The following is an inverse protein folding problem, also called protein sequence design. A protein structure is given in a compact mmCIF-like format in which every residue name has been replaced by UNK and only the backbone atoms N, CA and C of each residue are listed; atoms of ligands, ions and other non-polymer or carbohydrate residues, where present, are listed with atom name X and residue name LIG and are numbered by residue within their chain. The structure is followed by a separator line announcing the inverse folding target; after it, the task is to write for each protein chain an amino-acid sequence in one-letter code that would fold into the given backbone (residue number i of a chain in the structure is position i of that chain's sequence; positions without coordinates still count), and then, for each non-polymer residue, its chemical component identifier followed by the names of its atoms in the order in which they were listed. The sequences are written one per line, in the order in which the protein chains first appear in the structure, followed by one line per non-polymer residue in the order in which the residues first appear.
data_IF_876579152192
#
_entry.id   IF_876579152192
#
_cell.length_a   1.000
_cell.length_b   1.000
_cell.length_c   1.000
_cell.angle_alpha   90.00
_cell.angle_beta   90.00
_cell.angle_gamma   90.00
#
_symmetry.space_group_name_H-M   'P 1'
#
loop_
_entity.id
_entity.type
_entity.pdbx_description
1 polymer ?
#
# COMPACT_ATOMS: atom_id res chain seq x y z
N UNK A 1 -3.13 15.12 -26.62
CA UNK A 1 -3.42 15.89 -26.45
C UNK A 1 -3.39 16.48 -25.03
N UNK A 2 -1.96 16.61 -24.47
CA UNK A 2 -1.91 16.96 -23.16
C UNK A 2 -1.98 18.29 -22.70
N UNK A 3 -3.51 17.72 -21.62
CA UNK A 3 -4.05 18.94 -20.83
C UNK A 3 -2.76 19.53 -19.84
N UNK A 4 -2.44 20.75 -19.81
CA UNK A 4 -1.42 21.53 -19.30
C UNK A 4 -1.59 21.13 -17.69
N UNK A 5 -0.55 20.39 -17.10
CA UNK A 5 -0.16 19.63 -16.23
C UNK A 5 -0.17 21.05 -15.05
N UNK A 6 -1.15 21.22 -14.32
CA UNK A 6 -1.14 22.06 -12.92
C UNK A 6 -0.09 21.98 -12.36
N UNK A 7 0.26 22.65 -11.58
CA UNK A 7 1.48 22.85 -11.19
C UNK A 7 0.79 21.83 -9.97
N UNK A 8 1.63 20.73 -9.09
CA UNK A 8 1.19 20.26 -8.27
C UNK A 8 1.69 21.10 -6.79
N UNK A 9 1.19 22.20 -5.59
CA UNK A 9 1.52 22.15 -4.98
C UNK A 9 2.21 21.66 -3.62
N UNK A 10 2.26 20.32 -3.43
CA UNK A 10 2.86 19.58 -3.23
C UNK A 10 3.30 18.00 -3.32
N UNK A 11 4.08 17.48 -3.29
CA UNK A 11 3.87 15.83 -3.04
C UNK A 11 2.95 14.79 -2.63
N UNK A 12 2.62 13.98 -2.82
CA UNK A 12 1.83 12.91 -2.73
C UNK A 12 1.77 12.43 -0.82
N UNK A 13 3.06 12.10 -0.58
CA UNK A 13 3.47 12.37 0.47
C UNK A 13 3.35 12.58 1.74
N UNK A 14 3.81 14.04 1.15
CA UNK A 14 3.50 15.47 2.50
C UNK A 14 2.03 15.77 2.33
N UNK A 15 1.09 15.96 1.05
CA UNK A 15 -0.34 15.80 1.31
C UNK A 15 -0.53 14.54 1.88
N UNK A 16 -0.25 13.47 1.77
CA UNK A 16 -1.12 12.35 3.10
C UNK A 16 -0.69 12.89 4.32
N UNK A 17 0.37 13.35 4.78
CA UNK A 17 0.96 13.58 6.34
C UNK A 17 -0.03 14.52 6.62
N UNK A 18 -0.07 16.02 6.05
CA UNK A 18 -0.67 16.95 6.21
C UNK A 18 -2.79 16.36 6.35
N UNK A 19 -3.06 15.49 5.56
CA UNK A 19 -4.57 15.02 5.66
C UNK A 19 -4.73 14.49 6.66
N UNK A 20 -3.67 13.12 6.80
CA UNK A 20 -3.61 12.11 8.20
C UNK A 20 -3.68 13.61 9.40
N UNK A 21 -2.46 13.92 9.93
CA UNK A 21 -2.22 15.14 10.77
C UNK A 21 -3.67 15.58 11.05
N UNK A 22 -4.40 16.37 9.82
CA UNK A 22 -5.55 17.06 9.79
C UNK A 22 -6.55 16.27 10.69
N UNK A 23 -7.01 14.94 10.34
CA UNK A 23 -7.96 13.95 10.73
C UNK A 23 -7.58 13.82 12.43
N UNK A 24 -6.23 13.36 12.95
CA UNK A 24 -5.91 13.23 14.07
C UNK A 24 -6.15 14.73 15.03
N UNK A 25 -5.98 15.63 14.26
CA UNK A 25 -6.00 16.81 15.12
C UNK A 25 -7.46 16.93 15.22
N UNK A 26 -8.52 17.27 14.29
CA UNK A 26 -9.88 17.01 14.39
C UNK A 26 -10.58 15.89 16.00
N UNK A 27 -9.88 14.99 15.60
CA UNK A 27 -10.23 13.98 16.78
C UNK A 27 -9.94 14.25 18.30
N UNK A 28 -8.73 14.69 18.59
CA UNK A 28 -8.24 14.98 19.72
C UNK A 28 -8.52 16.57 19.45
N UNK A 29 -9.53 17.25 18.74
CA UNK A 29 -10.09 18.58 19.62
C UNK A 29 -11.82 18.28 19.47
N UNK A 30 -11.71 16.90 19.23
CA UNK A 30 -12.81 16.28 20.19
C UNK A 30 -14.34 16.22 18.50
N UNK A 31 -13.60 16.91 17.80
CA UNK A 31 -14.60 16.53 16.27
C UNK A 31 -14.44 14.83 16.06
N UNK A 32 -15.18 14.03 16.57
CA UNK A 32 -15.11 12.64 16.30
C UNK A 32 -16.05 12.31 15.32
N UNK A 33 -15.55 11.42 14.09
CA UNK A 33 -16.38 11.15 13.06
C UNK A 33 -17.28 9.81 14.02
N UNK A 34 -18.10 9.71 12.88
CA UNK A 34 -19.54 8.68 13.60
C UNK A 34 -19.17 7.59 12.85
N UNK A 35 -19.07 6.21 13.94
CA UNK A 35 -18.87 5.29 13.51
C UNK A 35 -19.83 3.96 13.14
N UNK A 36 -20.17 4.11 11.54
CA UNK A 36 -21.62 3.10 11.32
C UNK A 36 -21.56 1.94 12.15
N UNK A 37 -21.96 1.48 12.65
CA UNK A 37 -22.35 -0.29 12.40
C UNK A 37 -23.14 -1.50 11.10
N UNK A 38 -21.93 -1.88 11.24
CA UNK A 38 -22.31 -3.39 9.67
C UNK A 38 -22.35 -4.36 10.43
N UNK A 39 -22.23 -5.12 11.64
CA UNK A 39 -22.15 -6.33 12.12
C UNK A 39 -24.20 -6.64 12.15
N UNK A 40 -24.53 -7.83 11.50
CA UNK A 40 -25.76 -8.53 11.56
C UNK A 40 -25.81 -9.72 11.39
N UNK A 41 -26.50 -10.53 12.34
CA UNK A 41 -26.74 -12.35 11.95
C UNK A 41 -27.99 -12.54 11.10
N UNK A 42 -29.18 -11.31 10.88
CA UNK A 42 -30.40 -11.86 10.33
C UNK A 42 -30.95 -10.90 9.41
N UNK A 43 -31.72 -11.15 8.72
CA UNK A 43 -32.36 -9.77 7.96
C UNK A 43 -33.26 -8.74 8.68
N UNK A 44 -33.29 -9.45 9.66
CA UNK A 44 -33.91 -8.04 11.12
C UNK A 44 -33.07 -7.28 11.01
N UNK A 45 -32.17 -8.13 12.03
CA UNK A 45 -30.72 -6.98 12.18
C UNK A 45 -30.27 -5.85 11.40
N UNK A 46 -30.19 -6.66 9.36
CA UNK A 46 -30.20 -6.02 8.63
C UNK A 46 -30.38 -4.84 8.73
N UNK A 47 -31.94 -4.71 8.45
CA UNK A 47 -32.91 -3.94 8.12
C UNK A 47 -33.03 -2.63 9.80
N UNK A 48 -33.01 -3.33 10.73
CA UNK A 48 -33.58 -2.79 11.63
C UNK A 48 -31.60 -1.75 12.17
N UNK A 49 -30.73 -2.49 12.25
CA UNK A 49 -29.55 -1.94 12.81
C UNK A 49 -29.06 -1.15 10.99
N UNK A 50 -28.49 -1.87 11.18
CA UNK A 50 -27.52 -1.88 9.37
C UNK A 50 -28.24 -0.41 8.28
N UNK A 51 -29.42 -0.96 8.44
CA UNK A 51 -29.76 -0.22 7.31
C UNK A 51 -31.08 0.98 8.03
N UNK A 52 -30.86 0.88 9.20
CA UNK A 52 -31.64 2.09 9.76
C UNK A 52 -31.23 3.10 9.68
N UNK A 53 -31.98 4.66 9.53
CA UNK A 53 -31.35 5.66 9.61
C UNK A 53 -30.93 6.40 10.02
N UNK A 54 -31.09 6.46 11.27
CA UNK A 54 -29.78 6.43 11.75
C UNK A 54 -28.20 6.25 11.41
N UNK A 55 -28.11 4.70 11.35
CA UNK A 55 -26.84 4.35 11.21
C UNK A 55 -26.62 4.69 9.53
N UNK A 56 -27.83 5.05 8.54
CA UNK A 56 -27.29 5.53 7.56
C UNK A 56 -27.05 7.13 7.20
N UNK A 57 -27.51 7.83 8.07
CA UNK A 57 -26.72 9.24 8.77
C UNK A 57 -25.36 9.11 9.16
N UNK A 58 -25.13 8.10 9.89
CA UNK A 58 -23.47 7.69 10.10
C UNK A 58 -22.58 7.71 9.23
N UNK A 59 -23.33 6.90 7.74
CA UNK A 59 -22.87 6.62 6.81
C UNK A 59 -22.54 7.97 5.98
N UNK A 60 -23.60 8.61 5.94
CA UNK A 60 -23.17 9.83 5.18
C UNK A 60 -22.76 10.95 5.60
N UNK A 61 -22.54 10.94 6.87
CA UNK A 61 -21.59 11.64 7.66
C UNK A 61 -20.01 11.43 6.98
N UNK A 62 -19.97 10.01 7.10
CA UNK A 62 -18.69 9.34 6.66
C UNK A 62 -18.62 9.96 5.17
N UNK A 63 -19.39 9.58 4.54
CA UNK A 63 -19.13 10.07 3.06
C UNK A 63 -18.95 11.70 2.73
N UNK A 64 -19.37 12.21 3.80
CA UNK A 64 -18.99 13.84 3.59
C UNK A 64 -17.80 13.95 4.11
N UNK A 65 -17.33 13.47 5.40
CA UNK A 65 -16.27 13.33 5.93
C UNK A 65 -14.92 13.27 4.82
N UNK A 66 -14.95 11.75 4.06
CA UNK A 66 -14.38 11.25 3.15
C UNK A 66 -14.14 12.38 1.71
N UNK A 67 -15.19 12.82 1.61
CA UNK A 67 -15.33 13.66 -0.08
C UNK A 67 -14.72 14.62 0.11
N UNK A 68 -14.42 15.32 1.43
CA UNK A 68 -13.34 16.56 1.80
C UNK A 68 -12.34 16.54 1.74
N UNK A 69 -11.57 15.39 2.58
CA UNK A 69 -10.65 14.97 2.61
C UNK A 69 -9.86 14.19 1.45
N UNK A 70 -10.92 13.99 0.54
CA UNK A 70 -10.23 13.31 -1.01
C UNK A 70 -10.17 14.59 -2.01
N UNK A 71 -11.14 15.35 -1.88
CA UNK A 71 -11.12 16.75 -2.27
C UNK A 71 -9.91 17.75 -2.11
N UNK A 72 -9.91 18.26 -0.46
CA UNK A 72 -8.61 18.69 -0.13
C UNK A 72 -6.89 17.93 -0.97
N UNK A 73 -6.86 16.18 -1.03
CA UNK A 73 -5.96 16.18 -1.44
C UNK A 73 -6.17 15.87 -3.30
N UNK A 74 -6.73 15.92 -4.08
CA UNK A 74 -6.92 16.56 -4.93
C UNK A 74 -6.50 18.02 -5.49
N UNK A 75 -6.84 18.99 -4.67
CA UNK A 75 -6.44 20.38 -4.94
C UNK A 75 -4.68 20.50 -4.50
N UNK A 76 -4.48 19.94 -3.33
CA UNK A 76 -3.03 19.83 -3.37
C UNK A 76 -2.27 19.27 -4.13
N UNK A 77 -3.00 18.07 -4.69
CA UNK A 77 -1.91 17.46 -5.97
C UNK A 77 -2.26 18.00 -7.45
N UNK A 78 -3.18 19.32 -7.01
CA UNK A 78 -3.59 19.53 -8.49
C UNK A 78 -4.54 18.85 -9.47
N UNK A 79 -5.11 17.62 -9.17
CA UNK A 79 -6.06 17.05 -9.37
C UNK A 79 -7.58 17.11 -9.81
N UNK A 80 -7.98 16.74 -10.48
CA UNK A 80 -9.58 17.50 -10.58
C UNK A 80 -10.24 17.14 -9.59
N UNK A 81 -10.50 18.06 -8.61
CA UNK A 81 -11.73 18.03 -7.68
C UNK A 81 -13.18 17.19 -8.19
N UNK A 82 -13.34 17.95 -9.20
CA UNK A 82 -15.03 17.32 -9.91
C UNK A 82 -15.22 16.08 -10.13
N UNK A 83 -13.46 15.26 -10.63
CA UNK A 83 -13.17 13.75 -10.80
C UNK A 83 -13.94 12.89 -9.43
N UNK A 84 -13.23 13.46 -8.20
CA UNK A 84 -13.47 13.19 -6.19
C UNK A 84 -14.95 13.32 -5.92
N UNK A 85 -15.80 13.79 -6.47
CA UNK A 85 -17.27 14.38 -6.20
C UNK A 85 -17.93 13.80 -7.15
N UNK A 86 -17.84 12.85 -8.33
CA UNK A 86 -18.23 12.61 -9.41
C UNK A 86 -17.74 10.77 -8.85
N UNK A 87 -16.75 10.60 -9.04
CA UNK A 87 -16.18 9.10 -8.84
C UNK A 87 -16.08 8.32 -7.55
N UNK A 88 -15.94 9.16 -6.12
CA UNK A 88 -15.48 9.07 -4.77
C UNK A 88 -16.95 8.33 -4.28
N UNK A 89 -18.23 8.93 -4.87
CA UNK A 89 -19.24 8.58 -4.11
C UNK A 89 -19.80 6.84 -4.23
N UNK A 90 -19.43 6.38 -6.08
CA UNK A 90 -19.84 5.35 -6.15
C UNK A 90 -18.33 4.33 -5.55
N UNK A 91 -17.25 4.72 -5.15
CA UNK A 91 -16.51 3.59 -5.19
C UNK A 91 -16.55 3.80 -3.15
N UNK A 92 -17.14 4.72 -2.78
CA UNK A 92 -17.82 4.77 -1.35
C UNK A 92 -18.55 3.32 -1.75
N UNK A 93 -19.81 3.49 -2.57
CA UNK A 93 -21.12 2.82 -2.23
C UNK A 93 -20.72 1.49 -2.53
N UNK A 94 -19.83 1.12 -3.43
CA UNK A 94 -18.90 -0.19 -3.55
C UNK A 94 -18.40 -0.64 -2.08
N UNK A 95 -17.74 -0.07 -1.63
CA UNK A 95 -16.88 0.05 -0.20
C UNK A 95 -18.14 0.06 1.08
N UNK A 96 -19.11 0.66 0.80
CA UNK A 96 -20.20 0.19 2.08
C UNK A 96 -21.05 -1.12 1.97
N UNK A 97 -21.21 -1.98 0.40
CA UNK A 97 -21.72 -3.12 0.00
C UNK A 97 -20.43 -3.91 0.54
N UNK A 98 -19.35 -3.99 0.25
CA UNK A 98 -17.90 -4.71 1.07
C UNK A 98 -18.69 -4.85 2.27
N UNK A 99 -18.26 -3.36 3.10
CA UNK A 99 -18.68 -3.76 4.86
C UNK A 99 -19.91 -4.41 4.90
N UNK A 100 -20.95 -3.85 4.59
CA UNK A 100 -22.01 -4.61 4.69
C UNK A 100 -22.14 -6.36 4.45
N UNK A 101 -21.95 -6.56 3.69
CA UNK A 101 -21.64 -8.26 3.02
C UNK A 101 -20.56 -8.77 4.19
N UNK A 102 -19.24 -8.08 4.65
CA UNK A 102 -18.83 -8.69 5.68
C UNK A 102 -19.03 -8.84 6.90
N UNK A 103 -19.92 -7.76 7.11
CA UNK A 103 -20.70 -7.56 8.73
C UNK A 103 -21.73 -8.62 8.92
N UNK A 104 -21.53 -9.48 7.37
CA UNK A 104 -22.96 -11.06 8.26
C UNK A 104 -22.46 -11.97 9.09
N UNK A 105 -22.80 -12.52 10.14
CA UNK A 105 -21.99 -13.84 10.44
C UNK A 105 -21.54 -14.71 10.26
N UNK A 106 -22.44 -15.27 8.69
CA UNK A 106 -21.81 -16.56 8.38
C UNK A 106 -20.56 -15.97 7.77
N UNK A 107 -20.62 -15.07 7.59
CA UNK A 107 -19.39 -14.50 6.46
C UNK A 107 -18.38 -14.00 7.05
N UNK A 108 -18.58 -13.70 8.33
CA UNK A 108 -17.89 -13.13 9.90
C UNK A 108 -16.86 -14.71 10.18
N UNK A 109 -17.35 -15.73 10.99
CA UNK A 109 -17.16 -17.12 11.02
C UNK A 109 -15.95 -17.54 9.98
N UNK A 110 -16.35 -17.05 8.64
CA UNK A 110 -15.16 -17.77 7.72
C UNK A 110 -13.84 -17.24 7.32
N UNK A 111 -14.04 -15.90 8.41
CA UNK A 111 -12.34 -15.29 8.35
C UNK A 111 -12.01 -14.37 7.67
N UNK A 112 -13.22 -13.58 6.63
CA UNK A 112 -13.13 -12.93 6.09
C UNK A 112 -13.09 -11.43 6.31
N UNK A 113 -12.22 -10.81 5.69
CA UNK A 113 -12.09 -9.21 6.55
C UNK A 113 -12.63 -8.66 4.87
N UNK A 114 -13.27 -7.16 6.01
CA UNK A 114 -13.76 -5.87 4.48
C UNK A 114 -13.03 -5.70 3.54
N UNK A 115 -11.71 -5.95 3.67
CA UNK A 115 -10.83 -5.83 2.77
C UNK A 115 -10.81 -6.62 2.02
N UNK A 116 -11.11 -7.88 1.77
CA UNK A 116 -10.86 -9.06 0.71
C UNK A 116 -12.47 -8.62 0.10
N UNK A 117 -13.60 -8.41 0.40
CA UNK A 117 -14.40 -7.83 -0.57
C UNK A 117 -14.80 -6.61 -1.50
N UNK A 118 -13.71 -5.72 -0.60
CA UNK A 118 -13.56 -4.49 -1.01
C UNK A 118 -12.80 -5.35 -2.44
N UNK A 119 -11.74 -5.79 -2.63
CA UNK A 119 -10.41 -5.81 -3.22
C UNK A 119 -11.57 -6.39 -4.46
N UNK A 120 -12.20 -8.24 -3.91
CA UNK A 120 -13.01 -8.76 -4.92
C UNK A 120 -14.49 -7.95 -5.83
N UNK A 121 -15.07 -7.40 -5.06
CA UNK A 121 -15.68 -6.16 -5.74
C UNK A 121 -15.11 -5.52 -6.98
N UNK A 122 -14.12 -4.68 -6.35
CA UNK A 122 -13.30 -3.93 -6.87
C UNK A 122 -13.01 -4.62 -8.83
N UNK A 123 -12.33 -6.09 -8.22
CA UNK A 123 -11.78 -6.94 -9.42
C UNK A 123 -12.59 -7.41 -10.55
N UNK A 124 -13.83 -7.97 -9.92
CA UNK A 124 -15.18 -8.45 -10.47
C UNK A 124 -15.03 -6.49 -11.45
N UNK A 125 -15.93 -6.00 -11.15
CA UNK A 125 -16.32 -4.51 -11.70
C UNK A 125 -15.41 -4.23 -13.01
N UNK A 126 -13.69 -4.15 -11.81
CA UNK A 126 -12.96 -3.37 -13.14
C UNK A 126 -12.61 -4.79 -14.67
N UNK A 127 -13.14 -5.66 -14.38
CA UNK A 127 -12.71 -6.97 -15.07
C UNK A 127 -13.59 -7.29 -15.95
N UNK A 128 -14.80 -6.98 -15.91
CA UNK A 128 -15.72 -6.82 -16.28
C UNK A 128 -16.66 -5.98 -17.27
N UNK A 129 -16.59 -4.71 -16.66
CA UNK A 129 -17.33 -3.78 -17.19
C UNK A 129 -16.21 -2.60 -17.85
N UNK A 130 -16.18 -2.18 -19.17
CA UNK A 130 -14.70 -1.01 -18.81
C UNK A 130 -15.36 0.05 -18.27
N UNK A 131 -14.83 0.77 -17.03
CA UNK A 131 -14.51 1.24 -16.31
C UNK A 131 -14.81 2.94 -16.84
N UNK A 132 -15.60 4.31 -16.46
CA UNK A 132 -15.76 5.23 -17.60
C UNK A 132 -14.64 5.92 -16.99
N UNK A 133 -14.23 7.51 -17.65
CA UNK A 133 -12.74 8.21 -17.41
C UNK A 133 -13.03 8.95 -16.45
N UNK A 134 -14.20 9.21 -15.94
CA UNK A 134 -14.50 10.03 -14.73
C UNK A 134 -14.46 9.22 -13.34
N UNK A 135 -14.59 7.71 -13.17
CA UNK A 135 -14.32 7.19 -12.32
C UNK A 135 -12.90 6.58 -11.96
N UNK A 136 -12.37 6.35 -13.07
CA UNK A 136 -10.62 6.06 -12.98
C UNK A 136 -10.17 7.22 -12.80
N UNK A 137 -10.34 8.44 -13.06
CA UNK A 137 -10.16 9.76 -12.23
C UNK A 137 -9.81 10.30 -11.10
N UNK A 138 -11.13 9.39 -10.40
CA UNK A 138 -11.43 9.45 -9.04
C UNK A 138 -10.71 8.12 -8.17
N UNK A 139 -10.40 7.36 -8.66
CA UNK A 139 -9.08 6.44 -7.89
C UNK A 139 -7.75 6.85 -7.72
N UNK A 140 -8.08 6.84 -6.51
CA UNK A 140 -6.61 7.67 -5.52
C UNK A 140 -6.38 6.59 -4.85
N UNK A 141 -5.59 5.16 -5.14
CA UNK A 141 -4.89 4.13 -4.32
C UNK A 141 -4.00 4.40 -3.61
N UNK A 142 -2.96 5.05 -3.58
CA UNK A 142 -1.61 5.44 -2.40
C UNK A 142 -2.49 6.48 -1.99
N UNK A 143 -3.12 7.24 -2.19
CA UNK A 143 -3.45 8.35 -1.39
C UNK A 143 -4.56 7.91 -0.38
N UNK A 144 -5.59 7.17 -0.50
CA UNK A 144 -6.23 6.30 0.42
C UNK A 144 -5.32 5.05 1.32
N UNK A 145 -4.79 4.57 0.51
CA UNK A 145 -3.84 3.52 2.01
C UNK A 145 -2.69 4.31 2.94
N UNK A 146 -1.76 5.13 2.55
CA UNK A 146 -1.27 6.05 2.92
C UNK A 146 -1.88 6.82 4.05
N UNK A 147 -2.92 7.26 3.58
CA UNK A 147 -3.83 8.20 4.96
C UNK A 147 -4.13 7.23 5.85
N UNK A 148 -4.34 5.74 5.77
CA UNK A 148 -4.75 4.63 6.43
C UNK A 148 -3.79 4.99 7.10
N UNK A 149 -2.21 4.16 6.71
CA UNK A 149 -1.39 4.20 7.32
C UNK A 149 -0.48 5.11 8.78
N UNK A 150 -0.61 6.48 8.36
CA UNK A 150 -0.81 7.65 8.84
C UNK A 150 -1.66 7.69 10.25
N UNK A 151 -2.65 7.20 10.32
CA UNK A 151 -4.15 7.24 10.81
C UNK A 151 -3.17 5.90 11.92
N UNK A 152 -2.85 4.87 11.37
CA UNK A 152 -2.47 3.27 11.87
C UNK A 152 -1.49 3.73 13.17
N UNK A 153 -0.61 4.79 12.93
CA UNK A 153 0.32 5.27 14.20
C UNK A 153 -0.35 5.66 15.33
N UNK A 154 -1.30 6.06 14.99
CA UNK A 154 -2.20 6.23 16.37
C UNK A 154 -2.43 5.41 17.68
N UNK A 155 -2.48 3.88 16.58
CA UNK A 155 -2.59 2.84 17.93
C UNK A 155 -1.43 2.07 17.61
N UNK A 156 -0.30 2.40 17.17
CA UNK A 156 1.01 1.69 17.43
C UNK A 156 2.15 1.97 18.47
N UNK A 157 2.58 1.66 19.41
CA UNK A 157 3.34 2.15 20.69
C UNK A 157 4.70 2.54 20.02
N UNK A 158 5.35 3.50 20.24
CA UNK A 158 6.45 3.57 19.62
C UNK A 158 7.58 3.13 19.99
N UNK A 159 7.73 1.96 21.47
CA UNK A 159 8.68 1.25 21.68
C UNK A 159 8.41 -0.43 20.81
N UNK A 160 7.26 -0.66 20.11
CA UNK A 160 7.14 -1.88 19.41
C UNK A 160 8.10 -1.22 17.95
N UNK A 161 7.60 -0.24 17.72
CA UNK A 161 8.36 0.35 16.57
C UNK A 161 9.82 -0.02 16.05
N UNK A 162 10.45 0.35 17.91
CA UNK A 162 11.73 0.31 17.95
C UNK A 162 11.89 -1.18 17.84
N UNK A 163 11.55 -1.51 18.38
CA UNK A 163 11.76 -3.15 18.61
C UNK A 163 11.69 -3.98 17.03
N UNK A 164 10.52 -3.93 16.68
CA UNK A 164 9.93 -4.62 15.37
C UNK A 164 10.88 -3.96 14.40
N UNK A 165 11.03 -2.64 14.11
CA UNK A 165 11.43 -1.94 12.94
C UNK A 165 13.04 -2.21 13.13
N UNK A 166 13.77 -2.12 14.53
CA UNK A 166 15.11 -2.21 14.18
C UNK A 166 15.60 -4.33 13.48
N UNK A 167 14.98 -5.00 13.90
CA UNK A 167 14.26 -6.47 13.25
C UNK A 167 13.93 -6.42 11.72
N UNK A 168 13.16 -5.51 11.38
CA UNK A 168 12.60 -5.13 9.95
C UNK A 168 13.52 -4.75 9.17
N UNK A 169 14.90 -3.72 10.21
CA UNK A 169 15.96 -3.47 9.17
C UNK A 169 16.79 -4.73 8.69
N UNK A 170 17.20 -5.10 9.55
CA UNK A 170 18.05 -6.31 9.61
C UNK A 170 17.59 -7.22 8.01
N UNK A 171 16.05 -7.82 8.57
CA UNK A 171 15.81 -8.76 7.56
C UNK A 171 15.17 -7.65 6.30
N UNK A 172 15.08 -6.59 5.94
CA UNK A 172 14.89 -6.09 4.99
C UNK A 172 16.63 -5.60 4.09
N UNK A 173 17.46 -5.48 5.30
CA UNK A 173 18.66 -5.56 4.66
C UNK A 173 19.22 -7.00 3.75
N UNK A 174 19.11 -8.00 4.70
CA UNK A 174 19.55 -9.36 4.22
C UNK A 174 18.59 -9.72 2.57
N UNK A 175 17.41 -9.54 2.96
CA UNK A 175 15.68 -10.07 2.02
C UNK A 175 16.58 -9.16 0.41
N UNK A 176 16.33 -7.54 0.75
CA UNK A 176 16.94 -6.66 -0.30
C UNK A 176 18.15 -7.14 -1.36
N UNK A 177 18.96 -6.97 -0.48
CA UNK A 177 20.53 -7.94 -0.79
C UNK A 177 20.12 -9.06 -1.91
N UNK A 178 19.86 -10.31 -1.21
CA UNK A 178 19.53 -11.45 -1.76
C UNK A 178 18.84 -11.93 -2.68
N UNK A 179 17.45 -11.05 -2.75
CA UNK A 179 16.11 -11.67 -3.54
C UNK A 179 17.13 -9.87 -4.90
N UNK A 180 17.44 -9.25 -4.37
CA UNK A 180 18.14 -8.30 -5.82
C UNK A 180 19.17 -8.65 -6.81
N UNK A 181 19.92 -9.70 -6.27
CA UNK A 181 21.15 -10.02 -6.78
C UNK A 181 20.85 -11.38 -7.65
N UNK A 182 19.95 -12.03 -7.21
CA UNK A 182 19.27 -13.37 -7.54
C UNK A 182 18.48 -12.64 -8.70
N UNK A 183 17.28 -12.19 -8.35
CA UNK A 183 16.79 -11.38 -9.43
C UNK A 183 17.39 -10.82 -10.69
N UNK A 184 18.70 -10.11 -10.64
CA UNK A 184 19.62 -9.49 -11.85
C UNK A 184 20.44 -10.80 -12.24
N UNK A 185 20.73 -11.43 -11.45
CA UNK A 185 21.08 -12.98 -12.22
C UNK A 185 20.30 -13.60 -13.32
N UNK A 186 19.10 -14.45 -12.63
CA UNK A 186 18.52 -15.07 -13.17
C UNK A 186 17.89 -14.17 -14.16
N UNK A 187 18.08 -13.07 -14.46
CA UNK A 187 17.69 -11.65 -15.51
C UNK A 187 18.53 -12.21 -16.44
N UNK A 188 19.94 -11.93 -16.73
CA UNK A 188 20.82 -12.30 -17.22
C UNK A 188 20.81 -13.44 -17.88
N UNK A 189 21.11 -14.82 -16.93
CA UNK A 189 21.19 -15.98 -17.74
C UNK A 189 19.53 -16.07 -18.53
N UNK A 190 18.25 -15.53 -18.43
CA UNK A 190 16.94 -15.74 -19.26
C UNK A 190 17.11 -14.77 -20.81
N UNK A 191 18.77 -14.16 -20.52
CA UNK A 191 18.72 -13.09 -21.78
C UNK A 191 17.67 -12.32 -21.38
N UNK A 192 17.17 -11.76 -20.78
CA UNK A 192 16.29 -10.19 -20.37
C UNK A 192 17.44 -9.33 -20.41
N UNK A 193 17.24 -7.85 -21.26
CA UNK A 193 17.91 -6.80 -21.08
C UNK A 193 18.20 -6.66 -19.92
N UNK A 194 19.66 -5.72 -19.77
CA UNK A 194 20.04 -4.81 -18.32
C UNK A 194 18.93 -3.98 -17.89
N UNK A 195 18.47 -3.16 -18.68
CA UNK A 195 17.65 -2.14 -18.07
C UNK A 195 16.36 -2.80 -17.32
N UNK A 196 15.90 -3.57 -18.24
CA UNK A 196 14.11 -4.27 -17.83
C UNK A 196 14.67 -5.42 -16.43
N UNK A 197 16.27 -5.91 -16.52
CA UNK A 197 16.45 -6.67 -15.55
C UNK A 197 16.91 -5.72 -14.35
N UNK A 198 17.07 -4.46 -14.72
CA UNK A 198 17.74 -3.93 -13.04
C UNK A 198 16.12 -3.32 -12.57
N UNK A 199 15.37 -2.70 -13.56
CA UNK A 199 14.39 -2.02 -13.07
C UNK A 199 13.42 -4.04 -12.44
N UNK A 200 13.57 -4.78 -12.56
CA UNK A 200 12.62 -5.95 -12.58
C UNK A 200 13.55 -6.35 -11.00
N UNK A 201 14.70 -6.37 -10.82
CA UNK A 201 15.87 -6.74 -9.50
C UNK A 201 14.92 -6.13 -8.68
N UNK A 202 15.42 -4.40 -9.12
CA UNK A 202 14.70 -3.39 -8.00
C UNK A 202 13.30 -3.96 -7.45
N UNK A 203 12.09 -3.69 -8.27
CA UNK A 203 11.00 -3.93 -8.30
C UNK A 203 10.58 -4.63 -7.03
N UNK A 204 10.99 -6.61 -7.21
CA UNK A 204 11.05 -7.37 -6.52
C UNK A 204 11.29 -7.77 -4.88
N UNK A 205 12.49 -6.98 -4.95
CA UNK A 205 13.27 -7.23 -3.65
C UNK A 205 13.21 -6.04 -2.48
N UNK A 206 12.76 -4.60 -3.16
CA UNK A 206 12.66 -3.55 -2.36
C UNK A 206 11.29 -3.32 -2.12
N UNK A 207 10.29 -2.80 -3.01
CA UNK A 207 8.97 -2.01 -2.83
C UNK A 207 8.16 -1.85 -4.09
N UNK A 208 8.30 -3.02 -4.93
CA UNK A 208 7.93 -2.89 -6.30
C UNK A 208 7.57 -1.67 -6.97
N UNK A 209 6.77 -1.13 -7.35
CA UNK A 209 6.17 0.02 -8.39
C UNK A 209 7.35 1.05 -7.93
N UNK A 210 7.31 2.15 -6.51
CA UNK A 210 8.04 2.68 -6.42
C UNK A 210 10.00 2.11 -6.48
N UNK A 211 9.92 1.04 -6.65
CA UNK A 211 11.55 0.98 -6.69
C UNK A 211 11.53 0.57 -7.83
N UNK A 212 10.82 0.51 -9.03
CA UNK A 212 10.79 0.30 -10.32
C UNK A 212 10.82 1.93 -10.90
N UNK A 213 9.89 2.72 -10.53
CA UNK A 213 10.24 4.07 -10.54
C UNK A 213 11.22 4.58 -10.57
N UNK A 214 11.81 4.06 -9.68
CA UNK A 214 13.10 5.23 -8.91
C UNK A 214 14.44 4.80 -9.75
N UNK A 215 14.24 3.20 -10.09
CA UNK A 215 15.37 2.39 -10.68
C UNK A 215 15.36 3.41 -12.20
N UNK A 216 14.17 3.44 -12.69
CA UNK A 216 14.22 3.81 -14.27
C UNK A 216 14.37 4.95 -14.40
N UNK A 217 14.35 6.07 -13.25
CA UNK A 217 14.49 7.03 -13.11
C UNK A 217 16.13 7.62 -13.35
N UNK A 218 16.80 6.70 -12.56
CA UNK A 218 18.01 6.51 -12.17
C UNK A 218 18.80 6.28 -13.22
N UNK A 219 18.55 4.98 -14.35
CA UNK A 219 18.91 4.48 -15.30
C UNK A 219 18.56 5.23 -16.52
N UNK A 220 17.63 5.68 -16.80
CA UNK A 220 16.61 6.52 -17.85
C UNK A 220 15.96 5.60 -18.62
N UNK A 221 15.65 4.64 -18.13
CA UNK A 221 14.73 3.66 -18.70
C UNK A 221 13.48 4.04 -19.70
N UNK A 222 13.08 2.88 -20.24
CA UNK A 222 12.06 2.65 -21.13
C UNK A 222 10.78 3.06 -20.40
N UNK A 223 10.01 3.73 -21.06
CA UNK A 223 8.56 3.89 -20.18
C UNK A 223 7.70 3.01 -20.27
N UNK A 224 7.96 1.74 -21.55
CA UNK A 224 6.92 0.70 -21.75
C UNK A 224 7.21 -0.34 -20.77
N UNK A 225 8.67 -0.49 -20.73
CA UNK A 225 9.23 -1.57 -19.77
C UNK A 225 8.88 -1.19 -18.16
N UNK A 226 9.11 -0.24 -17.99
CA UNK A 226 8.52 0.60 -16.66
C UNK A 226 7.33 0.11 -16.07
N UNK A 227 6.30 0.41 -17.48
CA UNK A 227 4.92 0.18 -17.37
C UNK A 227 4.84 -1.47 -16.79
N UNK A 228 5.46 -2.65 -18.11
CA UNK A 228 5.23 -3.55 -17.93
C UNK A 228 5.80 -4.09 -16.30
N UNK A 229 6.93 -3.62 -15.33
CA UNK A 229 7.25 -4.42 -14.26
C UNK A 229 6.37 -3.73 -13.70
N UNK A 230 5.65 -2.34 -13.67
CA UNK A 230 4.55 -2.11 -12.56
C UNK A 230 3.12 -3.24 -13.15
N UNK A 231 3.37 -3.49 -13.92
CA UNK A 231 2.03 -4.40 -14.19
C UNK A 231 2.38 -5.52 -13.30
N UNK A 232 3.35 -6.26 -13.65
CA UNK A 232 4.01 -7.35 -13.08
C UNK A 232 3.81 -7.97 -11.30
N UNK A 233 4.55 -5.99 -10.83
CA UNK A 233 4.46 -6.23 -9.33
C UNK A 233 2.74 -6.14 -8.55
N UNK A 234 1.35 -5.43 -9.57
CA UNK A 234 -0.10 -5.10 -9.00
C UNK A 234 -0.62 -6.34 -9.32
N UNK A 235 0.02 -7.18 -10.01
CA UNK A 235 -0.93 -8.59 -10.19
C UNK A 235 -0.42 -9.57 -9.75
N UNK A 236 1.07 -9.63 -9.50
CA UNK A 236 1.45 -10.84 -8.18
C UNK A 236 1.50 -10.30 -7.16
N UNK A 237 1.23 -9.40 -6.77
CA UNK A 237 0.72 -8.49 -4.91
C UNK A 237 -0.79 -9.27 -4.78
N UNK A 238 -1.58 -9.27 -5.75
CA UNK A 238 -3.28 -9.72 -5.06
C UNK A 238 -3.46 -11.49 -4.97
N UNK A 239 -2.42 -12.01 -5.76
CA UNK A 239 -2.97 -13.75 -5.27
C UNK A 239 -1.76 -14.31 -3.72
N UNK A 240 -0.03 -13.43 -3.80
CA UNK A 240 0.13 -13.42 -2.72
C UNK A 240 -0.51 -12.82 -1.00
N UNK A 241 -0.80 -11.42 -1.26
CA UNK A 241 -1.82 -10.80 -0.48
C UNK A 241 -3.09 -11.57 0.19
N UNK A 242 -4.10 -12.49 -0.72
CA UNK A 242 -4.62 -13.50 -0.50
C UNK A 242 -4.34 -14.66 0.22
N UNK A 243 -3.09 -15.64 -0.60
CA UNK A 243 -3.04 -16.63 -0.34
C UNK A 243 -1.35 -17.00 0.71
N UNK A 244 -1.27 -15.80 0.95
CA UNK A 244 0.34 -16.07 1.87
C UNK A 244 -0.10 -16.06 3.59
N UNK A 245 -1.69 -15.04 3.95
CA UNK A 245 -1.93 -14.96 5.35
C UNK A 245 -2.59 -16.39 5.48
N UNK A 246 -2.86 -17.31 4.82
CA UNK A 246 -4.11 -18.76 4.69
C UNK A 246 -2.62 -19.95 4.40
N UNK A 247 -1.73 -19.58 4.04
CA UNK A 247 -0.46 -20.66 3.92
C UNK A 247 0.19 -20.07 5.58
N UNK A 248 -0.22 -19.06 6.24
CA UNK A 248 1.04 -18.98 7.10
C UNK A 248 -0.15 -19.45 8.77
N UNK A 249 -1.45 -19.28 8.26
CA UNK A 249 -2.32 -19.94 9.43
C UNK A 249 -1.99 -21.31 9.36
N UNK A 250 -2.18 -22.73 8.10
CA UNK A 250 -2.05 -23.56 7.64
C UNK A 250 -0.61 -23.87 8.78
N UNK A 251 0.57 -23.25 8.10
CA UNK A 251 1.51 -23.10 8.97
C UNK A 251 1.71 -23.58 10.59
N UNK A 252 0.66 -22.98 11.17
CA UNK A 252 0.62 -22.45 12.77
C UNK A 252 1.72 -21.16 13.09
N UNK A 253 2.04 -20.24 12.09
CA UNK A 253 2.94 -18.97 12.41
C UNK A 253 1.91 -18.40 13.22
N UNK A 254 3.53 -17.91 14.19
CA UNK A 254 2.60 -16.47 14.91
C UNK A 254 1.70 -15.56 14.20
N UNK A 255 1.57 -14.53 14.54
CA UNK A 255 1.10 -13.01 14.24
C UNK A 255 2.48 -12.03 13.25
N UNK A 256 3.30 -11.99 14.31
CA UNK A 256 4.64 -11.55 14.46
C UNK A 256 5.49 -11.95 12.84
N UNK A 257 5.54 -13.33 13.33
CA UNK A 257 6.32 -14.21 11.52
C UNK A 257 5.88 -14.00 11.10
N UNK A 258 4.41 -14.01 10.76
CA UNK A 258 3.10 -13.88 9.51
C UNK A 258 3.63 -12.32 9.19
N UNK A 259 3.42 -11.32 9.83
CA UNK A 259 3.33 -10.08 9.30
C UNK A 259 4.66 -9.36 8.78
N UNK A 260 6.03 -10.30 10.21
CA UNK A 260 7.44 -9.98 9.04
C UNK A 260 7.16 -10.82 7.79
N UNK A 261 6.54 -11.79 7.47
CA UNK A 261 6.81 -12.06 5.95
C UNK A 261 5.61 -11.73 5.28
N UNK A 262 4.82 -11.20 5.33
CA UNK A 262 3.69 -10.45 4.44
C UNK A 262 4.48 -9.48 4.25
N UNK A 263 5.14 -8.06 5.18
CA UNK A 263 6.18 -7.19 5.07
C UNK A 263 7.01 -7.08 4.42
N UNK A 264 8.31 -8.41 4.53
CA UNK A 264 9.26 -8.87 3.76
C UNK A 264 9.19 -9.04 1.96
N UNK A 265 7.73 -9.18 1.46
CA UNK A 265 7.56 -10.47 0.53
C UNK A 265 6.89 -9.67 -0.59
N UNK A 266 5.63 -8.79 0.27
CA UNK A 266 4.61 -8.19 -0.93
C UNK A 266 5.10 -7.18 -1.18
N UNK A 267 5.18 -6.19 -2.62
CA UNK A 267 5.57 -5.49 -2.90
C UNK A 267 4.94 -4.57 -3.12
N UNK A 268 3.75 -4.05 -2.41
CA UNK A 268 3.25 -2.78 -2.55
C UNK A 268 2.78 -3.17 -0.91
N UNK A 269 2.75 -1.24 -0.34
CA UNK A 269 2.26 -1.23 0.77
C UNK A 269 0.89 -1.61 0.78
N UNK A 270 0.46 -1.28 0.36
CA UNK A 270 -1.46 -1.98 0.09
C UNK A 270 -2.09 -2.78 0.39
N UNK A 271 -0.79 -3.75 -0.52
CA UNK A 271 -1.31 -4.90 -0.54
C UNK A 271 -0.56 -5.91 0.82
N UNK A 272 0.31 -5.59 1.22
CA UNK A 272 0.70 -5.68 2.48
C UNK A 272 -0.24 -5.19 3.91
N UNK A 273 -0.56 -3.91 4.05
CA UNK A 273 -2.02 -3.80 5.13
C UNK A 273 -3.09 -4.31 5.20
N UNK A 274 -3.14 -4.96 3.45
CA UNK A 274 -4.49 -5.53 3.28
C UNK A 274 -3.86 -7.28 3.94
N UNK A 275 -3.18 -7.66 3.34
CA UNK A 275 -2.72 -9.16 3.82
C UNK A 275 -2.64 -9.26 5.51
N UNK A 276 -2.35 -8.65 6.06
CA UNK A 276 -1.49 -7.86 7.53
C UNK A 276 -2.72 -7.90 8.21
N UNK A 277 -4.03 -7.28 7.75
CA UNK A 277 -5.17 -6.83 7.97
C UNK A 277 -6.33 -8.29 8.40
N UNK A 278 -5.90 -9.28 7.31
CA UNK A 278 -6.16 -10.63 7.23
C UNK A 278 -6.20 -11.75 8.28
N UNK A 279 -4.68 -11.18 8.83
CA UNK A 279 -4.20 -12.38 10.31
C UNK A 279 -4.71 -11.55 11.37
N UNK A 280 -4.54 -10.31 11.69
CA UNK A 280 -4.63 -9.43 12.73
C UNK A 280 -4.21 -8.43 12.98
N UNK A 281 -4.79 -7.35 13.95
CA UNK A 281 -3.34 -6.48 14.71
C UNK A 281 -2.24 -6.72 14.39
N UNK A 282 -1.68 -7.69 15.62
CA UNK A 282 0.05 -7.43 15.67
C UNK A 282 0.31 -8.39 14.55
N UNK A 283 -0.25 -8.93 13.07
CA UNK A 283 0.62 -8.77 12.05
C UNK A 283 0.36 -7.93 10.83
N UNK A 284 -0.64 -6.73 11.20
CA UNK A 284 -1.15 -5.98 10.50
C UNK A 284 0.26 -4.99 10.43
N UNK A 285 0.60 -4.52 11.89
CA UNK A 285 1.60 -3.68 12.49
C UNK A 285 2.50 -4.23 11.85
N UNK A 286 3.01 -5.70 12.44
CA UNK A 286 4.93 -6.04 12.41
C UNK A 286 4.73 -6.05 10.80
N UNK A 287 3.96 -6.24 9.69
CA UNK A 287 3.89 -6.24 8.71
C UNK A 287 4.16 -4.71 7.58
N UNK A 288 3.52 -3.74 8.03
CA UNK A 288 3.92 -2.09 8.16
C UNK A 288 4.89 -1.67 8.52
N UNK A 289 5.40 -1.98 9.80
CA UNK A 289 7.03 -1.73 10.43
C UNK A 289 8.02 -2.35 9.48
N UNK A 290 7.99 -3.79 9.26
CA UNK A 290 9.04 -4.52 8.35
C UNK A 290 9.05 -3.82 6.90
N UNK A 291 7.79 -3.52 6.84
CA UNK A 291 7.81 -3.05 5.04
C UNK A 291 8.27 -1.65 4.43
N UNK A 292 7.87 -1.13 6.41
CA UNK A 292 8.57 0.85 6.33
C UNK A 292 10.18 0.59 6.23
N UNK A 293 10.43 -0.28 7.27
CA UNK A 293 12.13 -0.56 6.98
C UNK A 293 12.96 -0.89 5.71
N UNK A 294 12.19 -1.68 4.74
CA UNK A 294 12.12 -2.01 3.37
C UNK A 294 12.17 -0.63 2.71
N UNK A 295 11.37 -0.25 3.15
CA UNK A 295 10.98 1.34 2.06
C UNK A 295 12.18 2.30 2.60
N UNK A 296 12.84 2.31 3.60
CA UNK A 296 13.93 3.39 3.92
C UNK A 296 15.26 2.95 3.14
N UNK A 297 15.55 1.53 3.28
CA UNK A 297 16.43 1.35 2.09
C UNK A 297 16.59 1.98 0.39
N UNK A 298 14.81 2.09 0.32
CA UNK A 298 14.70 3.00 -0.82
C UNK A 298 15.85 3.72 -1.94
N UNK A 299 15.70 4.92 -0.91
CA UNK A 299 16.60 6.13 -1.54
C UNK A 299 18.55 5.45 -1.24
N UNK A 300 18.57 4.70 -0.73
CA UNK A 300 20.15 4.17 -0.49
C UNK A 300 20.47 2.96 -1.77
N UNK A 301 19.35 2.36 -1.87
CA UNK A 301 19.27 1.27 -2.98
C UNK A 301 19.34 2.23 -4.78
N UNK A 302 18.51 3.58 -4.62
CA UNK A 302 18.20 4.35 -5.95
C UNK A 302 19.82 4.34 -6.45
N UNK A 303 20.45 5.29 -5.06
CA UNK A 303 21.71 6.05 -5.01
C UNK A 303 22.86 5.05 -5.35
N UNK A 304 22.72 4.22 -4.69
CA UNK A 304 23.95 2.88 -5.56
C UNK A 304 23.81 2.40 -6.71
N UNK A 305 22.43 1.89 -7.19
CA UNK A 305 21.92 1.79 -8.59
C UNK A 305 22.25 3.27 -9.72
N UNK A 306 22.37 4.31 -9.08
CA UNK A 306 22.73 5.75 -10.03
C UNK A 306 24.06 5.83 -10.03
N UNK A 307 25.35 5.33 -9.10
CA UNK A 307 26.64 5.14 -8.78
C UNK A 307 26.64 3.74 -9.73
N UNK A 308 26.22 2.63 -9.92
CA UNK A 308 26.73 1.64 -10.62
C UNK A 308 26.60 1.90 -12.56
N UNK A 309 25.37 2.86 -12.52
CA UNK A 309 25.26 2.99 -14.01
C UNK A 309 26.25 4.20 -14.53
N UNK A 310 26.19 5.39 -13.48
CA UNK A 310 27.22 5.91 -14.11
C UNK A 310 28.78 5.58 -14.50
N UNK A 311 29.01 4.55 -13.61
CA UNK A 311 30.56 3.95 -13.36
C UNK A 311 30.68 2.63 -14.48
N UNK A 312 29.32 2.00 -15.02
CA UNK A 312 29.59 0.95 -16.08
C UNK A 312 29.24 1.47 -17.66
N UNK A 313 29.95 2.88 -17.81
CA UNK A 313 30.39 3.20 -19.04
C UNK A 313 29.28 3.40 -20.25
N UNK A 314 28.40 2.73 -19.83
CA UNK A 314 27.25 2.89 -20.85
C UNK A 314 26.71 3.85 -21.88
N UNK A 315 26.52 3.47 -23.14
CA UNK A 315 26.60 5.24 -23.49
C UNK A 315 25.32 5.70 -23.68
N UNK A 316 23.96 5.56 -22.70
CA UNK A 316 23.19 6.47 -22.62
C UNK A 316 23.55 7.37 -21.40
N UNK A 317 24.28 6.68 -20.63
CA UNK A 317 24.97 7.69 -18.95
C UNK A 317 25.61 9.17 -19.71
N UNK A 318 25.90 9.91 -21.10
CA UNK A 318 26.71 10.38 -21.48
C UNK A 318 25.99 11.75 -21.32
N UNK A 319 25.10 12.29 -20.13
CA UNK A 319 24.94 13.40 -19.32
C UNK A 319 25.64 13.55 -17.97
N UNK A 320 26.80 14.71 -18.68
CA UNK A 320 28.00 15.08 -16.85
C UNK A 320 27.25 15.54 -16.37
N UNK A 321 25.69 16.11 -16.25
CA UNK A 321 25.24 16.64 -15.32
C UNK A 321 24.44 16.05 -14.09
N UNK A 322 24.15 14.69 -13.74
CA UNK A 322 23.42 14.38 -12.36
C UNK A 322 24.70 13.25 -11.87
N UNK A 323 25.39 14.26 -11.36
CA UNK A 323 26.52 13.64 -10.57
C UNK A 323 25.31 13.21 -9.17
N UNK A 324 25.42 11.77 -8.70
CA UNK A 324 24.87 11.13 -7.43
C UNK A 324 24.98 11.94 -6.42
N UNK A 325 24.05 12.91 -5.76
CA UNK A 325 24.14 13.91 -4.54
C UNK A 325 23.07 13.03 -3.83
N UNK A 326 23.46 12.89 -2.18
CA UNK A 326 22.80 12.52 -0.99
C UNK A 326 21.65 12.99 -1.26
N UNK A 327 21.55 13.84 -1.55
CA UNK A 327 19.71 14.54 -1.48
C UNK A 327 18.84 13.55 -2.39
N UNK A 328 19.79 12.64 -3.46
CA UNK A 328 18.30 11.87 -3.49
C UNK A 328 17.82 10.71 -2.81
N UNK A 329 18.65 10.39 -1.70
CA UNK A 329 18.54 9.85 -0.71
C UNK A 329 16.99 10.57 -0.29
N UNK A 330 16.78 11.70 0.14
CA UNK A 330 16.07 12.27 0.55
C UNK A 330 14.75 12.11 -0.15
N UNK A 331 14.89 12.76 -1.30
CA UNK A 331 14.05 12.99 -2.35
C UNK A 331 12.86 11.64 -2.43
N UNK A 332 13.83 10.28 -2.70
CA UNK A 332 13.50 9.50 -3.00
C UNK A 332 12.77 8.34 -1.43
N UNK A 333 13.45 9.05 -0.05
CA UNK A 333 12.28 8.41 0.91
C UNK A 333 11.10 9.01 0.90
N UNK A 334 10.14 7.73 1.49
CA UNK A 334 8.88 7.76 1.78
C UNK A 334 8.36 8.73 2.90
N UNK A 335 8.08 9.55 2.57
CA UNK A 335 7.47 11.13 3.72
C UNK A 335 6.42 10.58 4.94
N UNK A 336 5.38 9.71 3.77
CA UNK A 336 4.32 9.65 5.12
C UNK A 336 4.66 8.27 5.61
N UNK A 337 5.92 7.84 6.00
CA UNK A 337 6.24 6.98 6.83
C UNK A 337 6.85 8.05 7.81
N UNK A 338 7.28 8.78 8.11
CA UNK A 338 7.89 10.06 8.74
C UNK A 338 6.23 10.60 9.73
N UNK A 339 4.89 10.74 8.92
CA UNK A 339 3.94 10.79 9.65
C UNK A 339 3.05 9.78 10.13
N UNK A 340 3.36 8.33 10.03
CA UNK A 340 3.29 7.24 10.43
C UNK A 340 4.17 7.03 12.36
N UNK A 341 5.27 7.79 12.30
CA UNK A 341 6.03 7.64 12.90
C UNK A 341 6.12 8.72 13.62
N UNK A 342 5.44 9.99 13.43
CA UNK A 342 5.21 10.97 14.48
C UNK A 342 3.40 10.85 14.85
N UNK A 343 2.68 10.55 14.15
CA UNK A 343 1.30 9.94 15.15
C UNK A 343 1.59 8.85 15.87
N UNK A 344 2.95 7.99 15.67
CA UNK A 344 3.07 7.16 16.98
C UNK A 344 3.77 7.64 17.88
N UNK A 345 4.65 8.54 17.96
CA UNK A 345 5.63 9.48 18.62
C UNK A 345 4.41 10.40 19.95
N UNK A 346 3.37 10.86 18.83
CA UNK A 346 2.20 12.35 19.38
C UNK A 346 1.08 11.15 20.56
N UNK A 347 1.09 10.21 19.91
CA UNK A 347 0.39 9.33 21.13
C UNK A 347 0.74 8.57 21.92
N UNK A 348 2.35 7.95 21.73
CA UNK A 348 3.42 7.74 22.87
C UNK A 348 3.51 8.11 24.10
N UNK A 349 3.53 9.78 23.88
CA UNK A 349 4.21 10.26 24.61
C UNK A 349 3.80 11.79 25.07
N UNK A 350 3.09 12.12 24.17
CA UNK A 350 2.34 13.95 24.60
C UNK A 350 0.98 13.68 24.92
N UNK A 351 0.16 12.97 23.84
CA UNK A 351 -1.57 12.43 24.35
C UNK A 351 -1.84 12.08 25.55
N UNK A 352 -2.64 12.25 26.16
CA UNK A 352 -3.02 11.77 27.70
C UNK A 352 -3.67 10.47 27.48
N UNK A 353 -3.87 9.19 28.27
CA UNK A 353 -4.13 7.83 28.14
C UNK A 353 -5.32 8.25 28.20
N UNK A 354 -6.18 9.25 28.62
CA UNK A 354 -7.61 9.62 28.56
C UNK A 354 -8.51 9.80 27.27
N UNK A 355 -7.56 11.14 26.67
CA UNK A 355 -7.83 11.07 25.05
C UNK A 355 -7.40 10.87 24.22
N UNK A 356 -6.79 9.52 24.70
CA UNK A 356 -5.97 8.31 23.48
C UNK A 356 -7.52 7.52 23.45
N UNK A 357 -7.74 6.84 24.69
CA UNK A 357 -9.16 6.03 25.12
C UNK A 357 -10.31 7.02 24.27
N UNK A 358 -10.64 8.03 24.09
CA UNK A 358 -11.75 8.73 23.77
C UNK A 358 -11.55 8.50 22.33
N UNK A 359 -10.16 9.07 21.94
CA UNK A 359 -10.61 8.83 20.22
C UNK A 359 -10.09 7.99 19.29
N UNK A 360 -9.10 6.59 19.75
CA UNK A 360 -8.78 5.87 19.51
C UNK A 360 -9.87 4.78 18.65
N UNK A 361 -11.34 4.93 18.76
CA UNK A 361 -11.78 3.60 18.11
C UNK A 361 -12.32 3.99 16.95
N UNK A 362 -12.84 6.25 17.03
CA UNK A 362 -12.84 7.02 16.15
C UNK A 362 -11.89 6.66 15.13
N UNK A 363 -10.43 6.82 15.41
CA UNK A 363 -9.53 6.89 14.87
C UNK A 363 -9.27 5.52 13.97
N UNK A 364 -9.11 4.14 14.40
CA UNK A 364 -8.99 2.95 13.84
C UNK A 364 -10.68 2.78 13.15
N UNK A 365 -11.63 3.44 13.13
CA UNK A 365 -12.63 3.17 12.16
C UNK A 365 -12.42 4.09 11.06
N UNK A 366 -11.94 4.86 11.11
CA UNK A 366 -11.75 5.72 9.81
C UNK A 366 -10.70 5.32 8.76
N UNK A 367 -9.31 4.77 9.91
CA UNK A 367 -8.52 4.22 9.11
C UNK A 367 -8.67 2.67 8.35
N UNK A 368 -9.45 1.86 8.76
CA UNK A 368 -10.08 0.71 8.29
C UNK A 368 -10.72 1.44 7.32
N UNK A 369 -11.73 2.72 7.63
CA UNK A 369 -12.67 3.00 5.71
C UNK A 369 -11.62 3.31 4.58
N UNK A 370 -10.16 3.91 4.99
CA UNK A 370 -9.45 4.19 3.82
C UNK A 370 -8.69 3.48 3.44
N UNK A 371 -8.62 2.19 4.24
CA UNK A 371 -8.05 0.83 3.81
C UNK A 371 -9.09 0.02 2.87
N UNK A 372 -10.09 -0.07 3.12
CA UNK A 372 -11.25 -0.32 2.80
C UNK A 372 -11.86 0.54 0.82
N UNK A 373 -11.98 1.64 0.80
CA UNK A 373 -11.52 2.61 0.08
C UNK A 373 -10.44 2.60 -1.10
N UNK A 374 -9.37 2.25 -0.47
CA UNK A 374 -8.24 1.84 -1.20
C UNK A 374 -8.37 0.29 -1.86
N UNK A 375 -8.93 -0.70 -0.95
CA UNK A 375 -8.92 -1.92 -1.88
C UNK A 375 -9.90 -1.92 -2.82
N UNK A 376 -10.42 -1.26 -2.98
CA UNK A 376 -12.19 -1.28 -3.37
C UNK A 376 -11.28 -0.59 -5.29
N UNK A 377 -10.51 0.75 -4.56
CA UNK A 377 -10.19 1.34 -5.81
C UNK A 377 -8.73 0.33 -6.38
N UNK A 378 -8.02 -0.40 -5.52
CA UNK A 378 -7.26 -1.14 -6.57
C UNK A 378 -7.72 -2.35 -7.32
N UNK A 379 -8.73 -2.94 -6.71
CA UNK A 379 -10.05 -3.77 -7.70
C UNK A 379 -9.86 -3.37 -8.78
N UNK A 380 -10.81 -2.22 -8.32
CA UNK A 380 -11.57 -1.53 -9.57
C UNK A 380 -9.84 -1.49 -10.63
N UNK A 381 -8.90 -0.59 -10.46
CA UNK A 381 -7.89 -0.78 -11.64
C UNK A 381 -7.25 -1.81 -12.03
N UNK A 382 -7.03 -2.93 -11.28
CA UNK A 382 -6.17 -3.71 -11.80
C UNK A 382 -6.85 -4.77 -13.05
N UNK A 383 -6.13 -4.77 -13.95
CA UNK A 383 -6.44 -5.85 -15.17
C UNK A 383 -5.62 -6.80 -15.54
N UNK A 384 -5.88 -7.76 -15.61
CA UNK A 384 -5.57 -8.79 -15.51
C UNK A 384 -4.67 -9.08 -17.25
N UNK A 385 -5.40 -8.41 -17.98
CA UNK A 385 -5.63 -8.66 -19.57
C UNK A 385 -3.74 -7.90 -19.61
N UNK A 386 -3.16 -7.11 -19.45
CA UNK A 386 -1.92 -6.22 -19.34
C UNK A 386 -0.91 -7.64 -18.98
N UNK A 387 -1.24 -8.60 -18.30
CA UNK A 387 -0.01 -9.66 -18.15
C UNK A 387 0.11 -10.67 -19.30
N UNK A 388 -1.14 -10.82 -20.05
CA UNK A 388 -1.14 -11.61 -21.02
C UNK A 388 -0.62 -11.31 -22.41
N UNK A 389 -0.28 -9.58 -22.58
CA UNK A 389 0.90 -9.49 -24.38
C UNK A 389 1.74 -10.47 -24.41
N UNK A 390 1.67 -10.48 -25.58
CA UNK A 390 2.63 -12.09 -26.01
C UNK A 390 4.01 -11.74 -26.06
N UNK A 391 4.66 -10.52 -25.69
CA UNK A 391 6.19 -9.97 -26.55
C UNK A 391 6.53 -9.86 -25.33
N UNK A 392 6.58 -9.99 -24.14
CA UNK A 392 7.38 -10.43 -22.79
C UNK A 392 6.95 -11.36 -21.62
N UNK A 393 7.03 -12.66 -22.17
CA UNK A 393 7.13 -13.93 -21.48
C UNK A 393 8.52 -14.37 -20.64
N UNK A 394 9.30 -13.88 -21.35
CA UNK A 394 10.64 -13.87 -20.52
C UNK A 394 11.02 -13.12 -18.87
N UNK A 395 10.49 -11.70 -19.05
CA UNK A 395 10.61 -11.03 -17.70
C UNK A 395 9.46 -11.74 -16.94
N UNK A 396 8.62 -12.04 -17.75
CA UNK A 396 7.14 -12.89 -16.73
C UNK A 396 8.02 -13.65 -15.42
N UNK A 397 8.36 -14.74 -16.77
CA UNK A 397 9.04 -15.82 -15.71
C UNK A 397 9.95 -15.66 -14.85
N UNK A 398 11.02 -14.65 -15.41
CA UNK A 398 12.20 -13.61 -14.48
C UNK A 398 11.75 -13.42 -12.85
N UNK A 399 10.51 -12.81 -13.24
CA UNK A 399 9.96 -12.18 -12.04
C UNK A 399 8.87 -13.01 -11.33
N UNK A 400 8.38 -13.73 -11.99
CA UNK A 400 8.01 -15.21 -10.96
C UNK A 400 8.88 -16.31 -10.27
N UNK A 401 10.17 -16.60 -11.06
CA UNK A 401 11.25 -17.05 -10.46
C UNK A 401 11.58 -16.09 -9.08
N UNK A 402 12.09 -14.87 -9.09
CA UNK A 402 12.86 -13.88 -8.20
C UNK A 402 11.62 -14.01 -7.06
N UNK A 403 10.25 -13.77 -7.30
CA UNK A 403 9.32 -13.95 -6.50
C UNK A 403 9.46 -15.02 -5.32
N UNK A 404 9.08 -15.86 -5.83
CA UNK A 404 9.17 -17.03 -5.65
C UNK A 404 10.41 -17.74 -4.51
N UNK A 405 11.55 -17.11 -4.86
CA UNK A 405 12.82 -17.21 -4.50
C UNK A 405 12.11 -15.82 -3.20
N UNK A 406 12.16 -15.00 -3.65
CA UNK A 406 11.57 -14.23 -2.41
C UNK A 406 10.91 -14.56 -1.57
N UNK A 407 9.78 -15.19 -1.88
CA UNK A 407 9.08 -16.07 -1.02
C UNK A 407 9.25 -16.63 0.30
N UNK A 408 10.12 -17.53 -0.28
CA UNK A 408 11.06 -18.67 0.32
C UNK A 408 11.71 -18.29 1.48
N UNK A 409 12.98 -17.34 0.90
CA UNK A 409 13.87 -16.70 1.71
C UNK A 409 13.52 -15.84 2.88
N UNK A 410 12.05 -14.86 2.46
CA UNK A 410 11.59 -14.03 3.58
C UNK A 410 11.09 -14.73 4.21
N UNK A 411 10.45 -16.20 3.85
CA UNK A 411 10.11 -16.56 5.66
C UNK A 411 10.93 -17.07 6.40
N UNK A 412 12.10 -17.95 5.36
CA UNK A 412 13.03 -18.20 6.33
C UNK A 412 13.91 -17.44 7.67
N UNK A 413 13.78 -15.94 6.89
CA UNK A 413 14.73 -15.11 7.42
C UNK A 413 13.57 -14.62 8.61
N UNK A 414 12.22 -14.15 8.37
CA UNK A 414 11.48 -13.70 9.07
C UNK A 414 10.95 -14.82 10.82
N UNK A 415 11.12 -16.30 9.97
CA UNK A 415 10.60 -17.13 11.04
C UNK A 415 12.35 -17.25 12.01
N UNK A 416 13.33 -16.81 11.60
CA UNK A 416 14.78 -16.67 12.88
C UNK A 416 14.50 -15.37 13.34
N UNK A 417 13.90 -14.42 12.89
CA UNK A 417 14.36 -13.22 13.54
C UNK A 417 13.17 -12.57 14.38
N UNK A 418 11.91 -13.24 14.40
CA UNK A 418 10.45 -12.92 14.70
C UNK A 418 10.08 -14.00 15.42
N UNK A 419 10.60 -15.11 15.70
CA UNK A 419 9.89 -16.22 16.29
C UNK A 419 9.99 -15.74 18.45
#
# INVERSE_FOLDING_TARGET
MSSPTKKSFLTEDWTVVILGFSIILLAIAGILLPVPAFSWNNSAELFEKVLSLENIQKILVQLVAVLVVAAAGALLLGNSVKAVFTGLPVVYFLTILALIITGNSAVKNLNLEAVIFSLIIGLIIGNTITLPTWLKAALSTELFVKIGLVLLGTTVIFSDILKSGSLGLIQALVVVISVWYFAFWISKKMGVDEEMGIMLSSAVSICGVSAAIATSGAIKGDSKKLSYVISLVLVTAIPMMIFMPYAAKAMGLSEEVTGAWLGGTIDTTGAVAAAGTLVGDVALKTSTIVKFSQNVLLGVAAFAISIYWTYTNNPLAKDKDTKPSLGVIWERFPKFVLGFLAASLLFSFVISPDTVSAVKGSLKNFQGLWFALAFTSIGLETNFADLFNKDSKKPLYVFLIAQTFNIIITLAIAYYLFR
#
